data_IF_184551455524
#
_entry.id   IF_184551455524
#
_cell.length_a   1.000
_cell.length_b   1.000
_cell.length_c   1.000
_cell.angle_alpha   90.00
_cell.angle_beta   90.00
_cell.angle_gamma   90.00
#
_symmetry.space_group_name_H-M   'P 1'
#
loop_
_entity.id
_entity.type
_entity.pdbx_description
1 polymer ?
#
# COMPACT_ATOMS: atom_id res chain seq x y z
N UNK A 1 13.14 -18.19 -22.27
CA UNK A 1 12.17 -18.48 -23.27
C UNK A 1 10.78 -17.34 -22.87
N UNK A 2 11.08 -16.41 -23.39
CA UNK A 2 10.29 -15.14 -23.46
C UNK A 2 9.32 -15.77 -24.69
N UNK A 3 7.69 -16.03 -24.05
CA UNK A 3 6.68 -16.45 -24.31
C UNK A 3 6.17 -14.86 -25.50
N UNK A 4 6.24 -15.34 -26.29
CA UNK A 4 5.56 -14.61 -27.68
C UNK A 4 4.15 -14.32 -27.93
N UNK A 5 3.76 -14.48 -26.89
CA UNK A 5 2.34 -13.92 -26.41
C UNK A 5 1.56 -12.49 -26.74
N UNK A 6 1.07 -12.13 -27.58
CA UNK A 6 0.52 -11.10 -27.77
C UNK A 6 0.12 -10.60 -26.70
N UNK A 7 0.67 -8.92 -26.83
CA UNK A 7 0.44 -8.38 -25.46
C UNK A 7 -1.35 -8.33 -25.44
N UNK A 8 -2.18 -8.68 -23.85
CA UNK A 8 -3.86 -8.54 -24.06
C UNK A 8 -3.39 -6.91 -24.92
N UNK A 9 -4.67 -6.73 -25.54
CA UNK A 9 -5.32 -5.49 -25.79
C UNK A 9 -5.86 -5.05 -24.78
N UNK A 10 -6.33 -3.77 -24.32
CA UNK A 10 -6.92 -3.28 -23.49
C UNK A 10 -8.64 -3.05 -24.17
N UNK A 11 -8.46 -2.02 -25.39
CA UNK A 11 -9.77 -1.98 -26.69
C UNK A 11 -9.92 -3.21 -27.03
N UNK A 12 -10.80 -4.16 -26.78
CA UNK A 12 -10.78 -5.05 -27.44
C UNK A 12 -12.42 -4.90 -28.77
N UNK A 13 -12.95 -4.68 -28.78
CA UNK A 13 -13.59 -3.67 -29.74
C UNK A 13 -13.85 -2.54 -30.47
N UNK A 14 -13.82 -2.58 -31.37
CA UNK A 14 -14.12 -1.11 -32.28
C UNK A 14 -15.73 -0.54 -31.81
N UNK A 15 -16.04 0.72 -32.09
CA UNK A 15 -17.09 1.32 -32.68
C UNK A 15 -17.54 0.35 -33.35
N UNK A 16 -17.44 0.08 -34.86
CA UNK A 16 -17.90 -0.83 -35.91
C UNK A 16 -18.77 -2.02 -35.23
N UNK A 17 -17.51 -2.47 -34.21
CA UNK A 17 -18.36 -3.89 -34.23
C UNK A 17 -18.86 -4.39 -32.88
N UNK A 18 -19.07 -3.07 -32.12
CA UNK A 18 -19.86 -2.82 -30.88
C UNK A 18 -20.69 -2.13 -30.62
N UNK A 19 -21.69 -1.52 -31.22
CA UNK A 19 -22.24 -0.55 -32.30
C UNK A 19 -22.26 1.00 -30.98
N UNK A 20 -23.61 1.50 -31.17
CA UNK A 20 -23.00 3.01 -31.03
C UNK A 20 -23.16 2.88 -29.36
N UNK A 21 -23.12 2.08 -28.97
CA UNK A 21 -23.11 2.56 -26.94
C UNK A 21 -21.71 3.01 -26.69
N UNK A 22 -21.02 2.29 -27.75
CA UNK A 22 -19.20 2.00 -27.34
C UNK A 22 -19.01 2.94 -26.43
N UNK A 23 -19.08 4.44 -26.37
CA UNK A 23 -18.16 5.39 -25.93
C UNK A 23 -19.24 5.71 -24.73
N UNK A 24 -20.40 5.79 -24.58
CA UNK A 24 -21.04 5.21 -23.18
C UNK A 24 -20.70 4.35 -22.62
N UNK A 25 -20.59 3.09 -23.05
CA UNK A 25 -20.04 1.92 -22.11
C UNK A 25 -18.99 1.91 -21.55
N UNK A 26 -18.07 2.58 -22.60
CA UNK A 26 -16.65 2.83 -22.56
C UNK A 26 -16.12 3.64 -21.33
N UNK A 27 -17.19 5.22 -21.07
CA UNK A 27 -17.06 6.37 -20.43
C UNK A 27 -17.86 5.87 -18.71
N UNK A 28 -18.26 4.50 -18.85
CA UNK A 28 -19.26 3.86 -17.20
C UNK A 28 -17.46 2.93 -17.17
N UNK A 29 -16.96 2.14 -17.82
CA UNK A 29 -16.20 1.46 -17.19
C UNK A 29 -14.86 2.52 -16.83
N UNK A 30 -14.45 3.20 -17.36
CA UNK A 30 -13.44 4.28 -16.80
C UNK A 30 -13.91 4.90 -15.90
N UNK A 31 -15.60 5.45 -15.40
CA UNK A 31 -15.59 5.52 -14.10
C UNK A 31 -15.75 4.86 -12.72
N UNK A 32 -16.42 3.93 -13.12
CA UNK A 32 -16.10 2.53 -12.08
C UNK A 32 -14.48 2.10 -11.93
N UNK A 33 -13.71 2.51 -13.04
CA UNK A 33 -12.47 1.78 -13.00
C UNK A 33 -11.73 2.85 -11.82
N UNK A 34 -11.75 4.04 -12.21
CA UNK A 34 -11.45 5.39 -11.61
C UNK A 34 -12.03 5.32 -9.75
N UNK A 35 -13.10 4.90 -10.16
CA UNK A 35 -13.66 4.73 -8.47
C UNK A 35 -13.47 3.55 -7.63
N UNK A 36 -12.55 2.91 -8.40
CA UNK A 36 -12.37 1.35 -7.66
C UNK A 36 -10.98 1.65 -7.24
N UNK A 37 -9.91 2.33 -7.93
CA UNK A 37 -8.71 2.75 -7.56
C UNK A 37 -9.29 3.85 -6.53
N UNK A 38 -9.38 4.66 -6.27
CA UNK A 38 -10.43 5.43 -5.20
C UNK A 38 -10.11 4.89 -4.08
N UNK A 39 -11.48 4.07 -3.85
CA UNK A 39 -11.40 2.92 -2.96
C UNK A 39 -10.26 2.11 -2.53
N UNK A 40 -9.13 1.58 -3.10
CA UNK A 40 -7.97 1.18 -2.68
C UNK A 40 -7.00 2.37 -1.78
N UNK A 41 -6.94 3.31 -1.73
CA UNK A 41 -6.44 4.42 -1.35
C UNK A 41 -6.70 4.81 -0.06
N UNK A 42 -8.08 4.52 0.44
CA UNK A 42 -9.02 4.26 1.65
C UNK A 42 -8.79 3.15 1.93
N UNK A 43 -8.90 1.89 1.51
CA UNK A 43 -8.49 1.06 2.09
C UNK A 43 -6.99 0.97 2.68
N UNK A 44 -6.03 1.34 2.19
CA UNK A 44 -4.64 1.71 2.57
C UNK A 44 -4.69 2.47 3.75
N UNK A 45 -5.39 3.25 3.65
CA UNK A 45 -5.11 4.25 4.79
C UNK A 45 -6.30 3.53 6.34
N UNK A 46 -7.24 3.05 5.97
CA UNK A 46 -7.49 2.04 7.32
C UNK A 46 -6.58 1.15 7.84
N UNK A 47 -6.14 0.33 6.30
CA UNK A 47 -5.29 -1.08 6.91
C UNK A 47 -3.95 -0.30 7.65
N UNK A 48 -3.47 0.76 7.51
CA UNK A 48 -2.45 1.53 8.47
C UNK A 48 -2.67 1.85 9.74
N UNK A 49 -4.31 2.47 9.80
CA UNK A 49 -4.23 3.00 11.68
C UNK A 49 -4.68 1.45 12.53
N UNK A 50 -5.32 0.55 11.68
CA UNK A 50 -5.24 -0.56 12.06
C UNK A 50 -3.88 -1.34 12.63
N UNK A 51 -3.21 -1.60 11.55
CA UNK A 51 -2.08 -2.03 12.20
C UNK A 51 -1.21 -0.85 13.00
N UNK A 52 -1.03 -0.19 12.98
CA UNK A 52 -0.77 1.35 13.99
C UNK A 52 -1.00 1.09 15.32
N UNK A 53 -2.64 0.75 15.28
CA UNK A 53 -3.60 0.48 16.75
C UNK A 53 -2.94 -0.91 17.20
N UNK A 54 -2.80 -2.09 16.56
CA UNK A 54 -2.15 -3.36 16.84
C UNK A 54 -0.97 -3.24 17.90
N UNK A 55 0.16 -2.41 16.78
CA UNK A 55 1.50 -2.38 17.46
C UNK A 55 1.20 -1.35 18.47
N UNK A 56 0.85 -0.38 18.76
CA UNK A 56 0.59 0.14 19.90
C UNK A 56 0.25 -0.57 20.81
N UNK A 57 -0.52 -1.21 21.06
CA UNK A 57 -1.32 -2.37 22.08
C UNK A 57 -0.08 -3.56 22.24
N UNK A 58 1.06 -4.00 21.14
CA UNK A 58 1.68 -4.87 21.51
C UNK A 58 3.30 -4.04 22.19
N UNK A 59 3.62 -2.90 21.54
CA UNK A 59 4.56 -1.87 23.11
C UNK A 59 3.81 -1.93 24.41
N UNK A 60 2.50 -1.83 24.77
CA UNK A 60 1.89 -0.87 25.52
C UNK A 60 2.07 -2.47 26.73
N UNK A 61 2.01 -4.00 26.29
CA UNK A 61 1.81 -5.07 26.39
C UNK A 61 2.97 -5.40 26.92
N UNK A 62 4.16 -5.33 26.10
CA UNK A 62 5.66 -5.91 25.97
C UNK A 62 6.09 -5.21 27.21
N UNK A 63 5.56 -3.50 27.53
CA UNK A 63 6.17 -3.09 28.70
C UNK A 63 5.81 -3.32 30.24
N UNK A 64 4.08 -3.85 30.16
CA UNK A 64 3.55 -4.62 31.37
C UNK A 64 4.45 -5.19 31.71
N UNK A 65 4.13 -6.46 30.59
CA UNK A 65 5.12 -7.62 31.25
C UNK A 65 6.35 -7.40 31.19
N UNK A 66 7.12 -6.85 31.16
CA UNK A 66 8.60 -6.05 31.18
C UNK A 66 8.67 -5.46 32.55
N UNK A 67 7.67 -4.89 33.23
CA UNK A 67 7.34 -4.03 34.17
C UNK A 67 7.25 -5.12 35.34
N UNK A 68 6.83 -6.67 34.93
CA UNK A 68 6.31 -7.22 36.03
C UNK A 68 6.99 -8.87 36.38
N UNK A 69 6.82 -9.18 37.61
CA UNK A 69 8.13 -10.29 37.45
C UNK A 69 7.74 -11.54 36.60
N UNK A 70 7.39 -11.35 35.73
CA UNK A 70 6.30 -12.45 34.66
C UNK A 70 7.66 -13.19 33.86
N UNK A 71 7.58 -14.75 33.43
CA UNK A 71 8.43 -15.46 33.04
C UNK A 71 9.25 -14.53 31.53
N UNK A 72 10.30 -15.28 32.10
CA UNK A 72 11.17 -14.43 31.02
C UNK A 72 10.96 -14.70 29.01
N UNK A 73 10.26 -15.88 29.35
CA UNK A 73 9.79 -16.52 27.73
C UNK A 73 8.79 -15.12 27.37
N UNK A 74 7.69 -14.39 28.38
CA UNK A 74 6.88 -13.89 27.01
C UNK A 74 7.37 -12.30 27.05
N UNK A 75 8.99 -12.11 28.21
CA UNK A 75 9.53 -10.98 27.14
C UNK A 75 10.34 -10.76 25.78
N UNK A 76 10.46 -12.44 25.14
CA UNK A 76 11.26 -12.79 24.27
C UNK A 76 9.39 -12.90 23.16
N UNK A 77 8.73 -13.54 23.45
CA UNK A 77 7.55 -13.80 22.76
C UNK A 77 6.89 -12.39 21.63
N UNK A 78 6.46 -11.49 22.85
CA UNK A 78 5.69 -10.47 22.88
C UNK A 78 6.63 -9.55 21.71
N UNK A 79 7.92 -8.99 21.72
CA UNK A 79 8.47 -8.99 20.45
C UNK A 79 8.72 -9.49 19.00
N UNK A 80 8.95 -10.63 19.52
CA UNK A 80 8.89 -11.89 18.30
C UNK A 80 6.97 -11.57 17.34
N UNK A 81 6.45 -11.31 18.34
CA UNK A 81 4.98 -11.36 17.17
C UNK A 81 5.10 -10.20 16.99
N UNK A 82 5.43 -9.20 17.48
CA UNK A 82 5.66 -7.57 17.18
C UNK A 82 6.25 -7.55 15.91
N UNK A 83 7.52 -8.36 15.67
CA UNK A 83 8.58 -8.02 13.92
C UNK A 83 7.34 -8.79 12.94
N UNK A 84 6.72 -9.79 13.62
CA UNK A 84 5.72 -10.52 12.01
C UNK A 84 4.80 -9.60 12.18
N UNK A 85 4.22 -9.02 12.79
CA UNK A 85 2.74 -8.03 12.84
C UNK A 85 3.87 -6.71 11.94
N UNK A 86 4.52 -6.27 12.38
CA UNK A 86 5.53 -5.13 11.19
C UNK A 86 6.05 -5.47 9.95
N UNK A 87 6.52 -6.78 10.08
CA UNK A 87 7.23 -7.68 8.47
C UNK A 87 5.55 -7.55 7.82
N UNK A 88 4.51 -8.42 8.31
CA UNK A 88 2.99 -7.90 7.34
C UNK A 88 2.63 -6.36 7.08
N UNK A 89 2.71 -5.77 7.66
CA UNK A 89 2.41 -4.60 7.45
C UNK A 89 2.96 -3.40 6.47
N UNK A 90 4.90 -4.01 6.57
CA UNK A 90 5.36 -3.45 5.45
C UNK A 90 4.71 -4.55 4.10
N UNK A 91 4.59 -5.26 4.02
CA UNK A 91 4.05 -6.38 2.96
C UNK A 91 2.64 -5.77 2.73
N UNK A 92 1.73 -5.38 3.10
CA UNK A 92 0.64 -4.59 2.96
C UNK A 92 0.60 -3.29 2.39
N UNK A 93 1.38 -2.71 3.17
CA UNK A 93 1.76 -0.99 2.61
C UNK A 93 1.92 -1.46 1.29
N UNK A 94 2.90 -2.28 0.71
CA UNK A 94 3.93 -2.26 -0.09
C UNK A 94 2.94 -3.39 -1.73
N UNK A 95 2.05 -3.91 -1.84
CA UNK A 95 1.14 -4.51 -1.96
C UNK A 95 0.10 -3.31 -2.70
N UNK A 96 -0.60 -2.59 -1.85
CA UNK A 96 -1.50 -1.87 -2.11
C UNK A 96 -0.93 -0.40 -3.17
N UNK A 97 -0.05 0.02 -2.57
CA UNK A 97 0.90 0.87 -3.76
C UNK A 97 0.97 0.24 -4.62
N UNK A 98 1.61 -1.00 -4.96
CA UNK A 98 2.37 -1.13 -6.15
C UNK A 98 0.74 -1.61 -7.17
N UNK A 99 -0.63 -1.75 -6.51
CA UNK A 99 -1.95 -2.18 -7.23
C UNK A 99 -2.11 -0.66 -7.69
N UNK A 100 -2.15 0.20 -6.93
CA UNK A 100 -2.53 1.53 -7.50
C UNK A 100 -1.94 2.18 -8.31
N UNK A 101 -0.68 1.54 -8.70
CA UNK A 101 0.33 1.96 -10.14
C UNK A 101 0.25 1.24 -10.96
N UNK A 102 -0.29 -0.09 -10.68
CA UNK A 102 -0.91 -0.73 -11.99
C UNK A 102 -2.24 -0.10 -12.22
N UNK A 103 -3.28 0.35 -12.03
CA UNK A 103 -4.49 1.23 -11.93
C UNK A 103 -3.96 2.40 -12.80
N UNK A 104 -3.34 2.93 -12.19
CA UNK A 104 -3.16 4.27 -12.65
C UNK A 104 -2.53 4.05 -14.20
N UNK A 105 -1.79 2.75 -14.69
CA UNK A 105 -1.28 2.81 -15.66
C UNK A 105 -2.22 2.29 -16.94
N UNK A 106 -3.49 1.69 -16.13
CA UNK A 106 -4.69 1.11 -16.84
C UNK A 106 -5.44 2.61 -17.19
N UNK A 107 -5.52 3.19 -16.19
CA UNK A 107 -6.52 4.24 -16.30
C UNK A 107 -5.93 5.58 -17.39
N UNK A 108 -4.17 5.65 -17.46
CA UNK A 108 -3.67 6.13 -18.32
C UNK A 108 -4.10 5.92 -19.84
N UNK A 109 -3.88 4.06 -20.57
CA UNK A 109 -4.20 3.72 -21.31
C UNK A 109 -5.36 4.11 -21.76
N UNK A 110 -6.22 3.84 -20.50
CA UNK A 110 -7.68 4.07 -21.12
C UNK A 110 -8.04 6.01 -21.42
N UNK A 111 -7.66 6.97 -20.88
CA UNK A 111 -7.74 8.09 -21.10
C UNK A 111 -7.20 8.53 -22.75
N UNK A 112 -6.56 7.96 -23.02
CA UNK A 112 -6.01 7.81 -24.72
C UNK A 112 -7.00 7.61 -25.69
N UNK A 113 -8.42 7.10 -25.32
CA UNK A 113 -9.44 6.92 -25.73
C UNK A 113 -10.52 7.86 -25.33
N UNK A 114 -10.45 8.71 -24.25
CA UNK A 114 -11.21 9.86 -23.98
C UNK A 114 -11.21 11.11 -24.45
N UNK A 115 -12.05 12.05 -24.57
CA UNK A 115 -11.89 13.22 -25.16
C UNK A 115 -10.83 14.33 -23.90
N UNK A 116 -10.68 14.15 -22.72
CA UNK A 116 -9.57 14.82 -22.06
C UNK A 116 -9.09 13.40 -20.60
N UNK A 117 -7.52 13.57 -21.08
CA UNK A 117 -6.54 12.63 -20.30
C UNK A 117 -6.55 13.23 -18.61
N UNK A 118 -7.52 13.51 -17.91
CA UNK A 118 -7.63 14.32 -16.71
C UNK A 118 -6.45 14.03 -15.91
N UNK A 119 -6.05 12.40 -15.38
CA UNK A 119 -5.07 11.71 -14.71
C UNK A 119 -3.27 11.76 -14.92
N UNK A 120 -3.93 11.22 -17.06
CA UNK A 120 -2.21 12.07 -17.25
C UNK A 120 -1.28 13.36 -17.01
N UNK A 121 -2.99 14.63 -17.62
CA UNK A 121 -2.23 15.87 -17.65
C UNK A 121 -2.24 16.28 -15.65
N UNK A 122 -2.92 15.99 -14.78
CA UNK A 122 -2.62 16.33 -13.31
C UNK A 122 -1.10 15.57 -13.10
N UNK A 123 -1.13 14.19 -13.41
CA UNK A 123 0.66 13.64 -13.12
C UNK A 123 1.65 14.60 -14.01
N UNK A 124 1.31 14.92 -14.94
CA UNK A 124 2.29 15.67 -16.13
C UNK A 124 2.53 16.93 -15.00
N UNK A 125 1.55 17.52 -14.82
CA UNK A 125 1.68 18.99 -13.85
C UNK A 125 2.10 18.83 -12.44
N UNK A 126 1.91 17.66 -11.98
CA UNK A 126 2.93 17.15 -11.03
C UNK A 126 4.67 17.08 -11.11
N UNK A 127 4.43 17.12 -12.31
CA UNK A 127 5.98 16.48 -12.51
C UNK A 127 7.18 17.96 -12.92
N UNK A 128 6.09 18.74 -13.94
CA UNK A 128 6.23 20.12 -14.05
C UNK A 128 6.54 21.29 -12.99
N UNK A 129 5.93 20.86 -11.95
CA UNK A 129 5.81 21.84 -10.79
C UNK A 129 7.19 21.73 -10.01
N UNK A 130 8.21 21.43 -10.39
CA UNK A 130 9.81 21.16 -9.54
C UNK A 130 9.73 20.46 -8.90
N UNK A 131 9.25 18.60 -9.35
CA UNK A 131 10.06 17.38 -8.51
C UNK A 131 10.05 17.29 -7.51
N UNK A 132 9.19 17.80 -6.31
CA UNK A 132 9.23 17.50 -5.40
C UNK A 132 7.39 18.13 -4.31
N UNK A 133 7.10 18.96 -5.43
CA UNK A 133 5.32 19.03 -4.82
C UNK A 133 4.45 18.21 -4.39
N UNK A 134 4.54 17.16 -5.07
CA UNK A 134 3.54 16.02 -3.99
C UNK A 134 4.81 15.27 -3.82
N UNK A 135 5.16 15.29 -2.18
CA UNK A 135 5.47 14.34 -1.43
C UNK A 135 4.90 13.13 -0.86
N UNK A 136 4.85 12.05 -1.64
CA UNK A 136 3.89 11.15 -1.65
C UNK A 136 3.80 10.96 0.47
N UNK A 137 2.87 11.03 1.16
CA UNK A 137 2.74 10.19 2.25
C UNK A 137 3.20 9.04 2.21
N UNK A 138 2.65 8.38 1.29
CA UNK A 138 3.68 6.74 0.65
C UNK A 138 5.47 6.67 1.21
N UNK A 139 5.70 7.78 1.34
CA UNK A 139 7.30 7.47 2.08
C UNK A 139 7.55 7.58 3.22
N UNK A 140 6.82 8.38 3.89
CA UNK A 140 6.95 8.30 5.20
C UNK A 140 6.13 7.12 6.13
N UNK A 141 5.22 6.57 5.29
CA UNK A 141 4.02 5.28 5.37
C UNK A 141 5.23 4.27 5.73
N UNK A 142 6.10 4.09 4.30
CA UNK A 142 6.89 2.57 4.49
C UNK A 142 7.97 2.77 5.51
N UNK A 143 8.60 3.66 6.17
CA UNK A 143 9.32 3.64 7.47
C UNK A 143 8.84 3.47 8.46
N UNK A 144 7.18 3.90 8.69
CA UNK A 144 6.48 3.40 9.85
C UNK A 144 7.05 2.03 10.37
N UNK A 145 6.63 1.10 9.52
CA UNK A 145 6.99 -0.23 10.03
C UNK A 145 8.24 -0.97 10.09
N UNK A 146 9.26 -0.16 9.37
CA UNK A 146 10.38 -0.84 9.51
C UNK A 146 10.63 0.07 11.02
N UNK A 147 10.59 0.97 11.52
CA UNK A 147 10.75 1.40 12.81
C UNK A 147 9.82 0.64 13.81
N UNK A 148 9.12 0.19 13.70
CA UNK A 148 8.61 -0.56 15.06
C UNK A 148 9.66 -2.42 13.97
N UNK A 149 9.72 -2.91 13.16
CA UNK A 149 10.77 -3.73 13.24
C UNK A 149 11.93 -3.23 13.82
N UNK A 150 12.54 -2.30 13.65
CA UNK A 150 13.96 -1.86 14.08
C UNK A 150 13.65 -2.04 15.83
N UNK A 151 12.44 -1.48 16.36
CA UNK A 151 12.12 -1.67 17.62
C UNK A 151 11.83 -3.02 18.51
N UNK A 152 10.66 -4.01 18.22
CA UNK A 152 10.54 -5.11 17.98
C UNK A 152 12.04 -6.28 18.16
N UNK A 153 13.07 -6.21 17.07
CA UNK A 153 14.20 -6.19 16.84
C UNK A 153 15.69 -6.17 18.53
N UNK A 154 15.12 -4.85 18.79
CA UNK A 154 16.20 -3.98 19.86
C UNK A 154 15.06 -4.85 21.33
N UNK A 155 14.24 -4.25 21.33
CA UNK A 155 13.46 -4.57 22.71
C UNK A 155 13.91 -6.66 22.60
N UNK A 156 13.51 -7.51 21.82
CA UNK A 156 13.93 -8.50 21.85
C UNK A 156 15.44 -9.09 22.18
N UNK A 157 16.85 -8.44 21.97
CA UNK A 157 17.85 -8.60 22.00
C UNK A 157 18.19 -7.59 23.37
N UNK A 158 17.70 -7.46 24.11
CA UNK A 158 17.52 -6.43 25.32
C UNK A 158 17.29 -7.39 26.18
N UNK A 159 16.15 -8.12 25.84
CA UNK A 159 15.36 -9.28 27.11
C UNK A 159 16.86 -10.60 26.94
N UNK A 160 16.82 -10.81 25.81
CA UNK A 160 18.04 -12.08 25.54
C UNK A 160 18.76 -11.56 26.29
N UNK A 161 19.37 -10.67 26.44
CA UNK A 161 20.90 -10.48 26.83
C UNK A 161 20.74 -9.99 28.63
N UNK A 162 19.73 -10.07 29.17
CA UNK A 162 19.29 -9.92 30.54
C UNK A 162 18.95 -8.31 30.76
N UNK A 163 19.15 -7.50 30.15
CA UNK A 163 18.97 -6.53 30.49
C UNK A 163 17.72 -5.93 31.06
N UNK A 164 16.60 -6.83 31.04
CA UNK A 164 15.29 -6.49 30.88
C UNK A 164 14.49 -7.50 32.37
N UNK A 165 15.81 -8.32 33.16
CA UNK A 165 15.28 -9.23 33.81
C UNK A 165 15.26 -8.81 35.41
#
# INVERSE_FOLDING_TARGET
MMSNAPVPQLIRHTKKSYGESFNADLFEQYKLYVESAEKISERRVAANNYLLTVNAFLVTLYGLVAASRFNTFCTILVPMAGFLVALTWHRVITSYRDLNTVKFKVIHELEQHMPAALYEYEWRKAEEGRGKAYHPLSHLERWVPIIFMALYALLATLSALGFVQ
#
